data_IF_192816930723
#
_entry.id   IF_192816930723
#
_cell.length_a   1.000
_cell.length_b   1.000
_cell.length_c   1.000
_cell.angle_alpha   90.00
_cell.angle_beta   90.00
_cell.angle_gamma   90.00
#
_symmetry.space_group_name_H-M   'P 1'
#
loop_
_entity.id
_entity.type
_entity.pdbx_description
1 polymer ?
#
# COMPACT_ATOMS: atom_id res chain seq x y z
N UNK A 1 8.72 24.52 -10.18
CA UNK A 1 9.74 23.26 -9.78
C UNK A 1 9.22 23.32 -8.36
N UNK A 2 8.15 23.32 -7.45
CA UNK A 2 7.91 22.87 -6.08
C UNK A 2 8.37 21.82 -5.73
N UNK A 3 9.38 21.27 -4.82
CA UNK A 3 9.92 20.44 -4.71
C UNK A 3 8.94 19.56 -3.55
N UNK A 4 8.09 18.55 -4.44
CA UNK A 4 7.27 17.44 -3.82
C UNK A 4 8.11 16.84 -3.17
N UNK A 5 7.85 16.55 -1.79
CA UNK A 5 8.39 15.61 -0.73
C UNK A 5 7.95 14.06 -1.27
N UNK A 6 9.03 13.34 -1.33
CA UNK A 6 9.18 12.18 -2.00
C UNK A 6 7.87 11.41 -0.94
N UNK A 7 6.85 10.64 -2.13
CA UNK A 7 6.05 10.16 -1.08
C UNK A 7 6.78 9.01 -0.48
N UNK A 8 5.94 8.96 1.18
CA UNK A 8 6.81 7.86 1.74
C UNK A 8 5.23 6.13 1.59
N UNK A 9 6.13 5.44 1.72
CA UNK A 9 5.55 4.14 1.89
C UNK A 9 6.37 3.11 2.87
N UNK A 10 5.25 2.70 4.01
CA UNK A 10 5.67 1.82 5.10
C UNK A 10 4.87 0.35 4.84
N UNK A 11 5.78 -0.34 4.88
CA UNK A 11 5.43 -1.73 5.28
C UNK A 11 6.50 -2.30 5.84
N UNK A 12 6.05 -3.46 6.35
CA UNK A 12 7.31 -4.47 6.95
C UNK A 12 8.17 -4.98 6.27
N UNK A 13 9.54 -5.28 6.38
CA UNK A 13 10.58 -5.34 6.03
C UNK A 13 10.34 -6.55 5.38
N UNK A 14 9.56 -7.41 4.99
CA UNK A 14 9.53 -8.40 4.03
C UNK A 14 8.43 -8.04 2.63
N UNK A 15 8.45 -8.96 2.08
CA UNK A 15 7.62 -8.66 0.61
C UNK A 15 6.18 -8.01 0.94
N UNK A 16 5.55 -9.24 1.73
CA UNK A 16 4.01 -9.44 1.97
C UNK A 16 3.30 -8.44 0.89
N UNK A 17 2.43 -7.61 1.89
CA UNK A 17 1.62 -6.46 0.40
C UNK A 17 2.43 -5.21 0.55
N UNK A 18 3.44 -5.34 0.65
CA UNK A 18 4.15 -3.74 0.77
C UNK A 18 4.67 -4.31 -0.64
N UNK A 19 5.53 -5.74 -1.24
CA UNK A 19 5.84 -5.79 -2.13
C UNK A 19 5.22 -5.10 -3.22
N UNK A 20 4.08 -5.49 -3.86
CA UNK A 20 2.95 -4.88 -5.10
C UNK A 20 3.21 -3.46 -5.10
N UNK A 21 2.86 -2.67 -4.03
CA UNK A 21 2.86 -1.21 -3.61
C UNK A 21 4.80 -0.23 -4.36
N UNK A 22 5.65 -0.99 -4.21
CA UNK A 22 6.93 -1.25 -4.58
C UNK A 22 7.04 -1.42 -6.04
N UNK A 23 6.95 -2.22 -6.59
CA UNK A 23 6.74 -2.55 -7.93
C UNK A 23 5.86 -1.48 -8.90
N UNK A 24 5.25 -0.87 -8.42
CA UNK A 24 4.12 -0.19 -9.01
C UNK A 24 5.07 1.62 -8.73
N UNK A 25 5.70 1.87 -7.85
CA UNK A 25 6.91 2.91 -7.38
C UNK A 25 7.94 2.20 -8.63
N UNK A 26 8.37 1.44 -8.89
CA UNK A 26 9.58 0.83 -9.71
C UNK A 26 9.09 1.23 -11.22
N UNK A 27 7.89 0.56 -11.33
CA UNK A 27 7.37 0.91 -12.77
C UNK A 27 7.16 2.15 -13.36
N UNK A 28 6.49 2.80 -12.42
CA UNK A 28 6.18 4.21 -12.75
C UNK A 28 7.49 5.15 -12.53
N UNK A 29 8.23 4.94 -12.35
CA UNK A 29 9.91 5.13 -11.96
C UNK A 29 10.14 6.64 -10.78
N UNK A 30 8.98 6.20 -10.32
CA UNK A 30 8.58 7.50 -9.19
C UNK A 30 9.29 7.36 -8.30
N UNK A 31 10.50 8.24 -7.67
CA UNK A 31 11.30 8.31 -6.07
C UNK A 31 10.39 8.45 -5.24
N UNK A 32 10.27 7.25 -4.21
CA UNK A 32 9.44 7.28 -3.29
C UNK A 32 10.45 6.80 -1.56
N UNK A 33 10.47 6.73 -0.82
CA UNK A 33 10.97 6.76 0.45
C UNK A 33 10.42 5.50 1.49
N UNK A 34 10.86 4.18 1.12
CA UNK A 34 10.75 2.99 1.84
C UNK A 34 10.77 2.78 3.28
N UNK A 35 9.86 3.12 4.00
CA UNK A 35 10.17 3.00 5.28
C UNK A 35 9.84 1.56 5.65
N UNK A 36 10.65 0.91 6.02
CA UNK A 36 10.59 -0.65 6.54
C UNK A 36 10.67 -0.72 7.87
N UNK A 37 9.68 -1.47 8.19
CA UNK A 37 9.33 -1.57 9.58
C UNK A 37 9.87 -2.99 9.72
N UNK A 38 11.30 -3.30 10.77
CA UNK A 38 11.89 -4.58 11.25
C UNK A 38 11.69 -5.13 12.45
N UNK A 39 10.65 -4.67 13.24
CA UNK A 39 10.05 -4.80 14.49
C UNK A 39 8.68 -4.22 14.57
N UNK A 40 8.31 -4.58 15.77
CA UNK A 40 6.60 -4.51 16.23
C UNK A 40 6.77 -2.94 17.32
N UNK A 41 8.08 -2.83 17.93
CA UNK A 41 8.19 -1.54 18.56
C UNK A 41 8.61 -0.47 17.57
N UNK A 42 9.08 -0.99 16.83
CA UNK A 42 9.30 0.73 15.36
C UNK A 42 7.67 0.82 14.70
N UNK A 43 7.03 -0.02 14.65
CA UNK A 43 5.79 -0.05 13.95
C UNK A 43 5.32 0.97 15.56
N UNK A 44 4.35 0.11 16.23
CA UNK A 44 3.43 0.11 17.40
C UNK A 44 3.50 1.47 18.77
N UNK A 45 4.66 1.74 18.95
CA UNK A 45 5.55 2.63 19.48
C UNK A 45 6.41 3.86 19.21
N UNK A 46 6.36 3.51 17.50
CA UNK A 46 7.04 4.35 16.76
C UNK A 46 6.05 5.43 15.56
N UNK A 47 6.28 4.35 14.46
CA UNK A 47 5.70 4.95 13.52
C UNK A 47 4.16 5.65 13.35
N UNK A 48 3.34 4.53 13.93
CA UNK A 48 1.72 4.16 13.83
C UNK A 48 1.32 5.30 14.40
N UNK A 49 1.58 5.56 15.67
CA UNK A 49 0.90 6.82 16.57
C UNK A 49 0.89 8.20 15.50
N UNK A 50 2.12 8.18 15.15
CA UNK A 50 1.99 9.58 13.46
C UNK A 50 1.30 9.37 12.53
N UNK A 51 0.92 8.47 12.03
CA UNK A 51 -0.78 7.66 11.31
C UNK A 51 -1.49 8.08 11.72
N UNK A 52 -1.40 7.79 12.59
CA UNK A 52 -3.31 7.44 13.60
C UNK A 52 -3.74 8.79 13.45
N UNK A 53 -2.57 10.35 13.98
CA UNK A 53 -2.90 11.42 13.51
C UNK A 53 -3.49 11.53 12.20
N UNK A 54 -2.73 11.05 11.40
CA UNK A 54 -3.21 11.44 9.77
C UNK A 54 -4.46 10.80 9.23
N UNK A 55 -4.75 9.56 9.75
CA UNK A 55 -5.23 8.59 8.99
C UNK A 55 -6.00 7.34 10.76
N UNK A 56 -7.12 7.71 10.79
CA UNK A 56 -7.49 6.74 12.18
C UNK A 56 -7.83 5.13 11.74
N UNK A 57 -7.61 4.93 10.66
CA UNK A 57 -7.50 3.32 10.14
C UNK A 57 -5.56 3.19 9.81
N UNK A 58 -5.36 3.42 10.69
CA UNK A 58 -3.40 3.59 10.51
C UNK A 58 -3.24 1.81 10.57
N UNK A 59 -2.67 1.32 9.49
CA UNK A 59 -2.24 0.00 8.90
C UNK A 59 -1.30 0.05 8.33
N UNK A 60 -0.38 -1.06 8.30
CA UNK A 60 -0.08 -1.22 7.43
C UNK A 60 -0.06 -1.78 6.29
N UNK A 61 -0.14 -2.36 4.99
CA UNK A 61 0.87 -0.64 4.64
C UNK A 61 -0.01 0.50 4.66
N UNK A 62 0.93 1.24 4.61
CA UNK A 62 0.18 2.83 4.14
C UNK A 62 0.86 3.64 2.88
N UNK A 63 0.62 4.56 2.74
CA UNK A 63 0.99 5.64 1.82
C UNK A 63 0.90 7.34 2.33
N UNK A 64 2.15 8.04 2.52
CA UNK A 64 2.08 9.63 2.44
C UNK A 64 2.37 10.01 1.63
N UNK A 65 1.99 11.15 1.26
CA UNK A 65 1.90 11.98 0.07
C UNK A 65 1.62 13.19 0.41
N UNK A 66 2.70 14.46 0.64
CA UNK A 66 1.97 15.04 1.46
C UNK A 66 1.45 15.16 2.67
N UNK A 67 0.39 16.11 2.57
CA UNK A 67 -1.09 16.13 3.43
C UNK A 67 -1.84 14.69 3.34
N UNK A 68 -1.84 13.90 2.45
CA UNK A 68 -2.45 12.85 2.01
C UNK A 68 -2.17 11.71 2.76
N UNK A 69 -2.93 10.75 3.90
CA UNK A 69 -2.52 9.32 4.16
C UNK A 69 -3.51 8.40 4.21
N UNK A 70 -3.09 7.26 3.22
CA UNK A 70 -4.05 6.44 2.34
C UNK A 70 -3.01 4.89 3.30
N UNK A 71 -4.03 4.31 3.95
CA UNK A 71 -3.82 2.95 4.29
C UNK A 71 -5.02 1.18 4.06
N UNK A 72 -4.69 0.49 4.10
CA UNK A 72 -5.43 -0.22 3.38
C UNK A 72 -5.00 -0.70 2.35
N UNK A 73 -4.26 -1.79 2.08
CA UNK A 73 -3.64 -2.18 0.79
C UNK A 73 -4.48 -2.25 -0.89
N UNK A 74 -5.62 -2.23 -1.09
CA UNK A 74 -6.50 -2.32 -1.97
C UNK A 74 -6.57 -0.52 -2.07
N UNK A 75 -7.07 -0.05 -0.96
CA UNK A 75 -6.79 1.43 -1.01
C UNK A 75 -6.10 2.49 -1.22
N UNK A 76 -4.59 2.18 -0.62
CA UNK A 76 -3.55 2.24 -1.79
C UNK A 76 -3.31 2.82 -3.04
N UNK A 77 -3.61 0.72 -3.76
CA UNK A 77 -3.75 1.01 -4.62
C UNK A 77 -4.46 1.07 -5.68
N UNK A 78 -5.53 1.62 -5.61
CA UNK A 78 -6.65 2.56 -6.07
C UNK A 78 -6.09 3.78 -6.49
N UNK A 79 -5.81 4.99 -4.99
CA UNK A 79 -5.21 5.50 -4.65
C UNK A 79 -3.80 5.91 -5.38
N UNK A 80 -2.72 4.96 -5.50
CA UNK A 80 -1.85 4.83 -6.88
C UNK A 80 -2.12 5.33 -8.43
N UNK A 81 -3.26 3.79 -8.40
CA UNK A 81 -3.37 3.76 -9.67
C UNK A 81 -4.15 5.06 -10.31
N UNK A 82 -5.52 5.80 -9.50
CA UNK A 82 -5.61 7.10 -10.20
C UNK A 82 -4.82 8.21 -10.10
N UNK A 83 -3.61 8.03 -8.98
CA UNK A 83 -2.68 9.37 -9.14
C UNK A 83 -1.66 9.21 -10.64
N UNK A 84 -1.26 7.76 -10.82
CA UNK A 84 -0.39 7.68 -12.05
C UNK A 84 -1.08 7.05 -13.36
N UNK A 85 -2.77 7.65 -13.17
CA UNK A 85 -3.29 6.75 -14.35
C UNK A 85 -3.45 5.11 -14.82
N UNK A 86 -3.24 4.49 -14.30
CA UNK A 86 -2.97 3.36 -14.41
C UNK A 86 -4.75 2.30 -14.08
N UNK A 87 -5.51 3.09 -13.47
CA UNK A 87 -6.91 2.63 -12.64
C UNK A 87 -8.12 2.85 -13.86
N UNK A 88 -7.84 2.58 -15.21
CA UNK A 88 -8.50 2.86 -16.72
C UNK A 88 -8.47 4.39 -16.95
N UNK A 89 -9.26 4.32 -17.67
CA UNK A 89 -9.52 5.99 -18.31
C UNK A 89 -10.82 6.17 -18.54
N UNK A 90 -11.72 4.77 -18.26
CA UNK A 90 -13.44 5.14 -18.13
C UNK A 90 -13.69 4.24 -17.11
N UNK A 91 -15.37 4.42 -16.92
CA UNK A 91 -15.94 3.36 -15.73
C UNK A 91 -16.05 2.16 -15.68
N UNK A 92 -15.84 1.40 -17.29
CA UNK A 92 -16.30 0.24 -17.21
C UNK A 92 -14.69 -0.59 -17.26
N UNK A 93 -13.72 0.01 -17.72
CA UNK A 93 -12.30 -0.40 -17.62
C UNK A 93 -11.96 -0.26 -15.61
N UNK A 94 -12.15 1.17 -15.30
CA UNK A 94 -11.92 1.11 -13.56
C UNK A 94 -12.66 0.22 -13.03
N UNK A 95 -14.34 -0.06 -12.81
CA UNK A 95 -14.79 -1.63 -12.36
C UNK A 95 -13.75 -2.52 -12.68
N UNK A 96 -13.45 -3.19 -13.91
CA UNK A 96 -12.68 -4.20 -14.06
C UNK A 96 -11.21 -4.54 -13.25
N UNK A 97 -10.70 -2.92 -13.33
CA UNK A 97 -9.70 -3.18 -12.43
C UNK A 97 -9.70 -3.86 -11.32
N UNK A 98 -10.76 -3.15 -10.81
CA UNK A 98 -11.46 -2.91 -9.03
C UNK A 98 -11.30 -4.72 -9.09
N UNK A 99 -12.17 -5.39 -9.93
CA UNK A 99 -12.92 -6.40 -9.89
C UNK A 99 -11.23 -7.30 -9.87
N UNK A 100 -10.27 -6.90 -10.39
CA UNK A 100 -9.23 -7.87 -10.87
C UNK A 100 -8.34 -7.87 -9.35
N UNK A 101 -8.61 -6.28 -9.00
CA UNK A 101 -7.25 -6.58 -7.41
C UNK A 101 -8.15 -7.10 -6.19
N UNK A 102 -9.32 -7.07 -6.44
CA UNK A 102 -9.81 -7.71 -5.51
C UNK A 102 -10.00 -9.35 -4.88
N UNK A 103 -10.01 -9.77 -6.43
CA UNK A 103 -9.32 -10.99 -7.02
C UNK A 103 -8.33 -11.90 -6.55
N UNK A 104 -7.00 -10.90 -7.00
CA UNK A 104 -6.07 -10.94 -6.62
C UNK A 104 -5.66 -11.18 -4.97
N UNK A 105 -5.96 -10.40 -4.51
CA UNK A 105 -6.23 -10.19 -3.03
C UNK A 105 -7.02 -11.36 -2.31
N UNK A 106 -7.85 -11.95 -2.94
CA UNK A 106 -8.62 -13.20 -2.24
C UNK A 106 -7.72 -14.59 -2.65
N UNK A 107 -6.89 -14.80 -3.58
CA UNK A 107 -6.34 -15.53 -4.25
C UNK A 107 -4.90 -15.43 -3.29
N UNK A 108 -4.31 -14.16 -3.29
CA UNK A 108 -3.39 -14.16 -2.17
C UNK A 108 -3.90 -14.81 -0.68
N UNK A 109 -4.82 -14.04 -0.29
CA UNK A 109 -5.39 -14.70 1.21
C UNK A 109 -5.42 -16.10 0.88
N UNK A 110 -5.95 -17.05 0.03
CA UNK A 110 -6.08 -18.01 -0.08
C UNK A 110 -4.43 -19.14 0.04
N UNK A 111 -3.04 -18.15 -0.83
CA UNK A 111 -2.19 -19.03 -0.52
C UNK A 111 -1.35 -18.95 0.73
N UNK A 112 -1.96 -17.31 1.41
CA UNK A 112 -1.33 -16.98 2.81
C UNK A 112 -2.17 -18.76 3.58
N UNK A 113 -3.15 -19.35 3.83
CA UNK A 113 -3.95 -19.86 4.64
C UNK A 113 -3.18 -20.55 4.35
N UNK A 114 -2.87 -21.08 3.13
CA UNK A 114 -1.94 -22.77 2.45
C UNK A 114 -0.62 -23.00 3.16
N UNK A 115 -0.22 -21.81 3.03
CA UNK A 115 1.58 -21.58 3.56
C UNK A 115 1.79 -21.52 4.99
N UNK A 116 1.07 -20.84 5.53
CA UNK A 116 0.42 -20.55 6.96
C UNK A 116 -0.42 -20.95 7.57
N UNK A 117 -0.57 -21.96 8.04
CA UNK A 117 -1.51 -22.69 9.25
C UNK A 117 -1.86 -22.34 9.92
N UNK A 118 -1.63 -20.76 10.26
CA UNK A 118 -1.99 -20.35 11.82
C UNK A 118 -3.06 -20.47 12.73
N UNK A 119 -4.16 -21.73 11.39
CA UNK A 119 -5.28 -21.87 12.26
C UNK A 119 -5.12 -23.98 12.29
N UNK A 120 -4.22 -24.34 13.46
CA UNK A 120 -4.71 -25.47 13.74
C UNK A 120 -5.32 -25.70 14.46
#
# INVERSE_FOLDING_TARGET
MAGTTPIEMGYWKIRGLGSVLRMVFEYKEVKYTDFQVDSGDKWFAGRKPEILKMNPLANLPYVVDGDTCVCQTNAVLMYLGDKYSMNGSDEKSNRRNTELLCEIYDVRNGMVELVYPFKR
#
